data_IF_840862460730
#
_entry.id   IF_840862460730
#
_cell.length_a   1.000
_cell.length_b   1.000
_cell.length_c   1.000
_cell.angle_alpha   90.00
_cell.angle_beta   90.00
_cell.angle_gamma   90.00
#
_symmetry.space_group_name_H-M   'P 1'
#
loop_
_entity.id
_entity.type
_entity.pdbx_description
1 polymer ?
#
# COMPACT_ATOMS: atom_id res chain seq x y z
N UNK A 1 16.21 -12.51 -5.69
CA UNK A 1 16.86 -13.58 -5.27
C UNK A 1 17.29 -12.81 -3.68
N UNK A 2 17.37 -13.47 -2.54
CA UNK A 2 18.63 -12.74 -1.23
C UNK A 2 19.82 -13.16 -1.71
N UNK A 3 20.77 -11.99 -1.29
CA UNK A 3 21.98 -12.19 -1.21
C UNK A 3 22.91 -13.08 -0.41
N UNK A 4 23.48 -14.23 -0.68
CA UNK A 4 24.19 -15.33 0.13
C UNK A 4 25.15 -14.59 1.04
N UNK A 5 25.26 -14.76 2.07
CA UNK A 5 26.86 -14.40 2.86
C UNK A 5 27.79 -14.75 2.14
N UNK A 6 28.75 -13.39 2.01
CA UNK A 6 29.80 -13.69 0.92
C UNK A 6 30.27 -14.41 -0.13
N UNK A 7 29.13 -14.51 -0.95
CA UNK A 7 28.96 -15.21 -2.57
C UNK A 7 28.33 -13.67 -3.15
N UNK A 8 28.92 -13.97 -4.22
CA UNK A 8 28.16 -12.75 -5.09
C UNK A 8 26.56 -13.49 -5.87
N UNK A 9 26.16 -12.53 -6.27
CA UNK A 9 24.65 -12.96 -7.02
C UNK A 9 25.31 -13.39 -8.39
N UNK A 10 24.68 -14.95 -9.29
CA UNK A 10 24.65 -15.14 -10.44
C UNK A 10 24.21 -13.88 -11.33
N UNK A 11 24.77 -13.85 -12.75
CA UNK A 11 24.06 -12.51 -13.52
C UNK A 11 22.74 -12.70 -14.04
N UNK A 12 22.05 -13.63 -13.64
CA UNK A 12 20.65 -14.45 -13.89
C UNK A 12 19.84 -14.11 -12.63
N UNK A 13 20.35 -14.00 -11.44
CA UNK A 13 19.95 -13.59 -10.61
C UNK A 13 20.03 -11.98 -10.38
N UNK A 14 21.21 -11.33 -10.59
CA UNK A 14 21.29 -10.05 -10.53
C UNK A 14 20.17 -9.31 -11.67
N UNK A 15 20.06 -10.20 -12.67
CA UNK A 15 18.78 -9.10 -13.85
C UNK A 15 17.33 -9.27 -13.35
N UNK A 16 17.12 -10.64 -12.61
CA UNK A 16 15.79 -10.57 -12.03
C UNK A 16 15.62 -9.55 -11.00
N UNK A 17 16.43 -9.59 -10.00
CA UNK A 17 16.34 -8.64 -9.04
C UNK A 17 16.00 -6.83 -9.02
N UNK A 18 17.22 -6.57 -10.89
CA UNK A 18 16.80 -5.59 -11.44
C UNK A 18 15.45 -5.49 -12.21
N UNK A 19 15.01 -6.21 -12.50
CA UNK A 19 13.86 -6.27 -13.30
C UNK A 19 12.30 -6.19 -12.12
N UNK A 20 12.79 -6.62 -10.89
CA UNK A 20 11.45 -6.52 -9.70
C UNK A 20 12.07 -5.53 -8.83
N UNK A 21 13.08 -4.52 -8.52
CA UNK A 21 13.11 -3.47 -8.09
C UNK A 21 12.42 -2.50 -7.89
N UNK A 22 11.94 -2.40 -9.51
CA UNK A 22 11.00 -0.89 -9.47
C UNK A 22 9.74 -1.25 -8.73
N UNK A 23 9.14 -2.52 -9.08
CA UNK A 23 8.14 -3.15 -8.67
C UNK A 23 7.87 -3.26 -6.85
N UNK A 24 8.85 -3.62 -6.49
CA UNK A 24 9.31 -3.98 -5.04
C UNK A 24 8.82 -1.93 -4.13
N UNK A 25 9.54 -1.18 -4.87
CA UNK A 25 9.57 0.13 -4.49
C UNK A 25 8.09 0.76 -4.73
N UNK A 26 7.21 0.37 -5.60
CA UNK A 26 5.63 1.06 -5.70
C UNK A 26 4.76 0.38 -4.62
N UNK A 27 5.02 -1.24 -4.32
CA UNK A 27 4.41 -2.03 -3.39
C UNK A 27 4.69 -1.44 -2.20
N UNK A 28 6.34 -0.81 -1.72
CA UNK A 28 6.63 -1.02 -0.26
C UNK A 28 6.24 0.89 -0.02
N UNK A 29 5.77 1.80 -0.99
CA UNK A 29 5.28 3.00 -0.83
C UNK A 29 3.46 2.77 -0.26
N UNK A 30 3.19 1.89 -1.47
CA UNK A 30 1.60 1.67 -0.93
C UNK A 30 1.23 0.86 0.33
N UNK A 31 2.16 -0.09 0.43
CA UNK A 31 2.32 -1.08 2.07
C UNK A 31 2.35 0.44 3.10
N UNK A 32 3.35 1.54 2.82
CA UNK A 32 3.23 2.47 3.93
C UNK A 32 2.50 3.26 3.77
N UNK A 33 1.88 3.92 2.83
CA UNK A 33 0.83 4.30 2.88
C UNK A 33 -0.46 4.00 3.36
N UNK A 34 -0.93 2.46 3.04
CA UNK A 34 -1.66 1.78 4.05
C UNK A 34 -1.81 1.94 5.39
N UNK A 35 -0.31 1.91 5.84
CA UNK A 35 -0.01 1.54 7.74
C UNK A 35 -0.60 3.07 8.17
N UNK A 36 -0.86 4.02 7.01
CA UNK A 36 -1.97 5.03 8.00
C UNK A 36 -2.82 4.71 8.86
N UNK A 37 -4.01 3.65 8.29
CA UNK A 37 -4.56 2.73 9.10
C UNK A 37 -3.83 2.27 9.91
N UNK A 38 -4.57 2.67 11.31
CA UNK A 38 -3.37 1.98 12.64
C UNK A 38 -4.01 0.42 12.71
N UNK A 39 -5.47 -0.20 12.01
CA UNK A 39 -5.86 -1.32 12.20
C UNK A 39 -4.78 -2.58 11.82
N UNK A 40 -4.06 -1.21 10.65
CA UNK A 40 -3.51 -2.26 9.65
C UNK A 40 -1.66 -2.34 10.12
N UNK A 41 -1.54 -1.14 10.78
CA UNK A 41 0.04 -0.71 11.13
C UNK A 41 -0.01 -1.90 12.50
N UNK A 42 -1.00 -1.39 13.27
CA UNK A 42 -0.60 -2.18 15.25
C UNK A 42 -1.17 -3.66 15.02
N UNK A 43 -0.88 -4.02 15.88
CA UNK A 43 -1.15 -5.68 16.03
C UNK A 43 -2.42 -5.67 16.27
N UNK A 44 -3.38 -6.51 15.21
CA UNK A 44 -4.98 -6.69 14.73
C UNK A 44 -4.95 -7.94 15.61
N UNK A 45 -5.79 -7.83 16.52
CA UNK A 45 -5.91 -9.43 17.84
C UNK A 45 -7.22 -9.81 17.09
N UNK A 46 -7.47 -9.75 16.08
CA UNK A 46 -9.05 -10.69 15.66
C UNK A 46 -8.84 -12.36 15.36
N UNK A 47 -9.52 -13.23 15.48
CA UNK A 47 -9.31 -14.18 15.38
C UNK A 47 -9.88 -14.69 14.13
N UNK A 48 -9.31 -15.33 13.52
CA UNK A 48 -9.87 -15.63 12.13
C UNK A 48 -8.72 -15.21 10.79
N UNK A 49 -8.43 -16.39 9.90
CA UNK A 49 -7.73 -15.34 8.75
C UNK A 49 -8.43 -14.78 7.57
N UNK A 50 -9.39 -14.86 7.37
CA UNK A 50 -10.52 -14.32 6.53
C UNK A 50 -11.00 -12.89 7.09
N UNK A 51 -10.89 -12.70 8.16
CA UNK A 51 -11.27 -11.27 8.77
C UNK A 51 -10.53 -10.37 8.50
N UNK A 52 -8.65 -11.13 8.89
CA UNK A 52 -7.35 -9.88 8.57
C UNK A 52 -7.55 -9.77 7.31
N UNK A 53 -7.99 -10.89 6.41
CA UNK A 53 -7.32 -10.34 4.96
C UNK A 53 -8.22 -9.73 4.40
N UNK A 54 -9.67 -9.68 5.05
CA UNK A 54 -10.56 -8.25 4.77
C UNK A 54 -10.10 -7.34 5.00
N UNK A 55 -9.72 -7.34 6.17
CA UNK A 55 -9.08 -6.12 6.77
C UNK A 55 -8.32 -5.02 6.06
N UNK A 56 -6.94 -6.05 5.21
CA UNK A 56 -6.42 -5.68 4.42
C UNK A 56 -6.75 -5.28 2.93
N UNK A 57 -7.89 -5.95 2.73
CA UNK A 57 -9.27 -5.29 1.26
C UNK A 57 -9.36 -4.12 0.96
N UNK A 58 -9.97 -3.78 2.46
CA UNK A 58 -10.59 -2.67 2.90
C UNK A 58 -9.35 -1.58 2.65
N UNK A 59 -8.41 -1.85 3.75
CA UNK A 59 -7.44 -0.63 3.57
C UNK A 59 -6.96 -0.48 2.61
N UNK A 60 -6.53 -1.11 1.39
CA UNK A 60 -5.92 -1.15 0.05
C UNK A 60 -7.14 -0.31 -0.02
N UNK A 61 -8.38 -0.84 -0.32
CA UNK A 61 -9.82 0.33 -1.19
C UNK A 61 -9.17 1.80 -0.40
N UNK A 62 -9.35 1.80 0.82
CA UNK A 62 -9.34 3.11 1.32
C UNK A 62 -7.98 4.02 1.45
N UNK A 63 -6.60 3.19 0.72
CA UNK A 63 -5.55 4.10 0.46
C UNK A 63 -5.58 4.36 -1.31
N UNK A 64 -6.43 3.09 -1.36
CA UNK A 64 -6.53 3.83 -3.48
C UNK A 64 -7.09 5.15 -3.65
N UNK A 65 -8.83 4.92 -2.76
CA UNK A 65 -9.73 6.25 -2.55
C UNK A 65 -9.24 7.63 -2.37
N UNK A 66 -8.20 7.13 -1.54
CA UNK A 66 -6.97 8.73 -1.10
C UNK A 66 -6.52 9.13 -2.18
N UNK A 67 -5.24 8.22 -2.77
CA UNK A 67 -4.69 8.33 -3.48
C UNK A 67 -4.54 8.40 -4.77
N UNK A 68 -6.27 8.21 -5.49
CA UNK A 68 -6.50 7.98 -6.95
C UNK A 68 -8.26 8.81 -7.06
N UNK A 69 -8.61 8.84 -5.87
CA UNK A 69 -10.15 9.47 -6.10
C UNK A 69 -10.20 11.07 -6.53
N UNK A 70 -10.58 10.90 -7.98
CA UNK A 70 -11.27 12.35 -8.00
C UNK A 70 -11.86 13.37 -6.79
N UNK A 71 -12.97 12.35 -6.29
CA UNK A 71 -13.64 13.14 -5.37
C UNK A 71 -13.51 13.14 -4.06
N UNK A 72 -11.68 13.45 -4.05
CA UNK A 72 -11.13 13.93 -2.90
C UNK A 72 -10.34 15.24 -3.47
N UNK A 73 -10.51 15.42 -4.36
CA UNK A 73 -9.94 16.82 -5.03
C UNK A 73 -11.55 17.83 -4.34
N UNK A 74 -10.74 18.61 -3.61
CA UNK A 74 -12.16 19.49 -2.54
C UNK A 74 -11.95 20.46 -3.88
N UNK A 75 -13.53 20.12 -4.57
CA UNK A 75 -13.98 21.25 -5.19
C UNK A 75 -14.48 22.17 -4.27
N UNK A 76 -14.17 23.34 -4.05
CA UNK A 76 -15.48 24.47 -2.85
C UNK A 76 -16.52 24.74 -4.06
N UNK A 77 -16.25 24.59 -4.81
CA UNK A 77 -17.93 24.98 -6.20
C UNK A 77 -18.96 24.14 -6.34
N UNK A 78 -18.64 22.60 -5.50
CA UNK A 78 -19.41 21.16 -5.47
C UNK A 78 -20.46 21.85 -4.72
N UNK A 79 -20.27 22.50 -3.40
CA UNK A 79 -20.94 22.55 -2.02
C UNK A 79 -21.31 23.81 -1.57
N UNK A 80 -22.48 23.75 -2.61
CA UNK A 80 -23.30 25.90 -2.20
C UNK A 80 -23.35 25.84 -0.98
N UNK A 81 -22.66 27.41 -0.89
CA UNK A 81 -22.62 27.90 0.73
C UNK A 81 -23.96 28.02 1.26
N UNK A 82 -24.40 26.93 2.58
CA UNK A 82 -25.45 26.63 3.22
C UNK A 82 -25.21 28.27 3.78
N UNK A 83 -26.17 28.96 3.56
CA UNK A 83 -26.93 30.40 3.39
C UNK A 83 -27.25 30.74 5.02
N UNK A 84 -26.08 31.99 5.25
CA UNK A 84 -27.12 32.35 6.58
C UNK A 84 -28.62 32.89 6.15
#
# INVERSE_FOLDING_TARGET
HKKPPKRELTFAQQLYNHLLSPLRVVIEHAHSGMKRLRMVQDTLRLRGQWRRDTVIVVACGLHNLRVRSPLRLYAPDKFPKLSE
#
